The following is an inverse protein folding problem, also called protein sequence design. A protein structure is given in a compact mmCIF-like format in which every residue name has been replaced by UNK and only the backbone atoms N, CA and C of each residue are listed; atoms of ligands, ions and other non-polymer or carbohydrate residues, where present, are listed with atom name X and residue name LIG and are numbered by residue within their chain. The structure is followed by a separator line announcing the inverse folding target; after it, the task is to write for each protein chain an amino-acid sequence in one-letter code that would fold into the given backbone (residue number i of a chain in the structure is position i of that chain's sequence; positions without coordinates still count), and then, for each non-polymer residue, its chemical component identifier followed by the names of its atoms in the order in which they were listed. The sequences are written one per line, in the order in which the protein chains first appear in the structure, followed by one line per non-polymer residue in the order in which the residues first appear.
data_IF_837533429842
#
_entry.id   IF_837533429842
#
_cell.length_a   1.000
_cell.length_b   1.000
_cell.length_c   1.000
_cell.angle_alpha   90.00
_cell.angle_beta   90.00
_cell.angle_gamma   90.00
#
_symmetry.space_group_name_H-M   'P 1'
#
loop_
_entity.id
_entity.type
_entity.pdbx_description
1 polymer ?
#
# COMPACT_ATOMS: atom_id res chain seq x y z
N UNK A 1 27.33 6.44 2.88
CA UNK A 1 25.82 6.21 3.32
C UNK A 1 25.95 4.78 4.23
N UNK A 2 24.93 4.91 5.25
CA UNK A 2 24.38 3.58 5.96
C UNK A 2 24.55 2.74 4.96
N UNK A 3 24.36 1.36 5.58
CA UNK A 3 24.37 0.05 4.75
C UNK A 3 23.14 -1.17 5.46
N UNK A 4 22.79 -0.61 6.60
CA UNK A 4 21.47 -1.29 7.04
C UNK A 4 20.53 0.10 7.72
N UNK A 5 19.47 0.21 7.40
CA UNK A 5 18.50 0.96 7.55
C UNK A 5 17.13 0.35 9.25
N UNK A 6 16.74 0.83 9.80
CA UNK A 6 15.97 0.44 10.63
C UNK A 6 15.12 1.71 11.10
N UNK A 7 13.28 1.50 10.70
CA UNK A 7 12.70 2.28 11.08
C UNK A 7 11.20 1.90 11.25
N UNK A 8 11.07 1.68 12.96
CA UNK A 8 9.95 1.71 13.87
C UNK A 8 8.70 2.88 13.37
N UNK A 9 7.24 2.56 13.04
CA UNK A 9 6.29 3.35 13.11
C UNK A 9 5.41 2.77 14.06
N UNK A 10 5.49 3.48 15.54
CA UNK A 10 4.36 3.58 16.52
C UNK A 10 3.18 3.88 16.31
N UNK A 11 2.29 3.12 17.02
CA UNK A 11 0.82 3.31 16.95
C UNK A 11 0.18 3.05 18.63
N UNK A 12 -1.10 3.61 18.73
CA UNK A 12 -1.37 3.30 20.38
C UNK A 12 -1.26 1.73 20.56
N UNK A 13 -1.77 0.98 19.80
CA UNK A 13 -2.09 -0.81 20.18
C UNK A 13 -0.91 -1.59 19.13
N UNK A 14 -0.87 -1.00 17.99
CA UNK A 14 -0.11 -1.59 17.22
C UNK A 14 1.46 -0.77 16.72
N UNK A 15 2.62 -1.57 16.09
CA UNK A 15 3.87 -1.20 15.68
C UNK A 15 4.17 -1.74 14.45
N UNK A 16 4.64 -1.08 12.96
CA UNK A 16 5.22 -1.73 11.74
C UNK A 16 6.85 -1.36 11.91
N UNK A 17 7.64 -1.78 11.89
CA UNK A 17 8.90 -2.04 11.76
C UNK A 17 9.43 -2.70 10.54
N UNK A 18 9.87 -1.71 9.58
CA UNK A 18 10.76 -1.93 8.77
C UNK A 18 12.56 -1.88 9.35
N UNK A 19 13.17 -3.20 9.06
CA UNK A 19 14.20 -3.24 8.88
C UNK A 19 15.16 -3.73 7.36
N UNK A 20 16.31 -3.23 6.79
CA UNK A 20 16.82 -3.20 5.86
C UNK A 20 18.14 -3.79 6.26
N UNK A 21 18.58 -4.99 5.65
CA UNK A 21 20.29 -5.82 6.05
C UNK A 21 20.72 -4.65 5.18
N UNK A 22 22.08 -5.34 4.87
CA UNK A 22 23.28 -4.83 4.14
C UNK A 22 22.84 -4.47 2.70
N UNK A 23 23.14 -3.76 1.97
CA UNK A 23 22.61 -3.14 0.61
C UNK A 23 22.55 -4.02 -0.13
N UNK A 24 23.88 -4.96 -0.22
CA UNK A 24 24.02 -5.84 -1.77
C UNK A 24 22.67 -7.51 -1.18
N UNK A 25 21.74 -7.27 -0.19
CA UNK A 25 21.00 -8.58 0.14
C UNK A 25 19.59 -7.80 -0.71
N UNK A 26 19.32 -8.74 -1.21
CA UNK A 26 17.80 -8.29 -2.38
C UNK A 26 16.73 -8.38 -1.46
N UNK A 27 16.75 -8.37 -0.07
CA UNK A 27 15.33 -8.14 0.28
C UNK A 27 15.20 -7.16 1.77
N UNK A 28 14.34 -7.02 2.51
CA UNK A 28 13.71 -6.03 3.37
C UNK A 28 13.27 -7.21 4.45
N UNK A 29 13.03 -6.70 6.26
CA UNK A 29 12.09 -7.37 6.76
C UNK A 29 10.99 -6.16 6.99
N UNK A 30 9.74 -6.82 7.14
CA UNK A 30 8.47 -6.13 7.55
C UNK A 30 7.98 -6.83 8.64
N UNK A 31 8.04 -5.90 9.61
CA UNK A 31 7.47 -6.89 11.09
C UNK A 31 5.95 -6.25 11.47
N UNK A 32 5.48 -6.54 12.19
CA UNK A 32 3.88 -6.15 12.91
C UNK A 32 4.26 -6.51 14.23
N UNK A 33 3.69 -5.77 15.46
CA UNK A 33 4.15 -5.74 16.70
C UNK A 33 2.68 -5.34 17.68
N UNK A 34 2.05 -6.14 18.61
CA UNK A 34 1.43 -5.15 19.14
C UNK A 34 2.10 -5.21 20.62
N UNK A 35 1.34 -3.93 21.01
CA UNK A 35 1.42 -3.16 22.73
C UNK A 35 0.61 -4.38 23.68
N UNK A 36 1.10 -4.60 25.00
CA UNK A 36 0.78 -5.51 25.70
C UNK A 36 0.03 -4.64 26.77
N UNK A 37 -0.93 -5.77 27.37
CA UNK A 37 -1.78 -4.83 28.40
C UNK A 37 -1.02 -4.15 29.44
N UNK A 38 0.37 -5.00 30.16
CA UNK A 38 1.27 -4.57 30.82
C UNK A 38 1.81 -2.96 30.12
N UNK A 39 1.14 -2.14 28.99
CA UNK A 39 1.76 -1.15 28.25
C UNK A 39 3.22 -1.05 27.59
N UNK A 40 3.96 -2.50 27.74
CA UNK A 40 5.12 -2.80 26.91
C UNK A 40 4.66 -3.67 25.48
N UNK A 41 5.53 -3.94 24.44
CA UNK A 41 6.12 -4.27 23.05
C UNK A 41 6.06 -5.71 23.28
N UNK A 42 5.67 -6.28 22.57
CA UNK A 42 5.76 -7.85 21.58
C UNK A 42 7.42 -7.92 21.34
N UNK A 43 8.06 -8.76 21.55
CA UNK A 43 9.53 -8.59 20.79
C UNK A 43 9.43 -10.11 20.15
N UNK A 44 9.77 -9.87 18.84
CA UNK A 44 9.87 -11.13 17.60
C UNK A 44 11.02 -12.10 18.25
N UNK A 45 12.40 -11.14 19.01
CA UNK A 45 13.26 -12.26 19.64
C UNK A 45 13.02 -13.32 20.63
N UNK A 46 11.10 -13.07 20.95
CA UNK A 46 10.40 -14.17 21.81
C UNK A 46 9.29 -14.93 21.21
N UNK A 47 9.08 -14.56 19.90
CA UNK A 47 8.14 -15.60 18.83
C UNK A 47 7.24 -14.70 18.98
N UNK A 48 6.82 -13.45 19.85
CA UNK A 48 5.74 -12.31 19.71
C UNK A 48 5.94 -11.49 18.46
N UNK A 49 4.52 -11.08 18.09
CA UNK A 49 4.44 -10.38 16.78
C UNK A 49 4.44 -11.36 15.58
N UNK A 50 4.58 -10.45 13.95
CA UNK A 50 4.74 -11.37 12.86
C UNK A 50 6.01 -10.57 12.16
N UNK A 51 6.91 -11.39 11.66
CA UNK A 51 8.03 -10.81 10.61
C UNK A 51 8.01 -11.56 9.41
N UNK A 52 8.19 -11.09 8.38
CA UNK A 52 8.05 -11.85 6.92
C UNK A 52 9.57 -10.63 6.33
N UNK A 53 10.04 -11.58 5.59
CA UNK A 53 11.01 -11.47 4.25
C UNK A 53 10.76 -10.68 2.69
N UNK A 54 10.17 -9.76 2.64
CA UNK A 54 10.06 -9.03 1.54
C UNK A 54 11.11 -8.63 0.51
N UNK A 55 10.95 -9.69 -0.39
CA UNK A 55 11.53 -9.75 -2.06
C UNK A 55 11.65 -8.05 -2.37
N UNK A 56 12.26 -7.73 -3.32
CA UNK A 56 12.64 -6.45 -4.48
C UNK A 56 11.24 -6.51 -5.02
N UNK A 57 10.23 -7.53 -5.98
CA UNK A 57 9.17 -7.66 -6.50
C UNK A 57 7.82 -7.45 -5.14
N UNK A 58 8.01 -8.00 -4.04
CA UNK A 58 6.91 -7.52 -3.26
C UNK A 58 7.12 -5.86 -2.72
N UNK A 59 8.53 -5.57 -2.65
CA UNK A 59 8.61 -3.92 -2.62
C UNK A 59 7.52 -3.52 -3.63
N UNK A 60 8.12 -3.27 -5.10
CA UNK A 60 7.52 -2.93 -5.83
C UNK A 60 6.01 -3.18 -5.95
N UNK A 61 5.74 -4.29 -5.40
CA UNK A 61 4.01 -4.48 -5.57
C UNK A 61 3.22 -3.57 -4.12
N UNK A 62 3.59 -3.60 -3.33
CA UNK A 62 3.40 -2.46 -2.22
C UNK A 62 3.43 -1.13 -2.63
N UNK A 63 4.25 -0.27 -3.10
CA UNK A 63 4.50 0.71 -4.07
C UNK A 63 3.39 0.98 -5.14
N UNK A 64 2.89 0.16 -5.77
CA UNK A 64 2.07 0.22 -6.62
C UNK A 64 0.59 0.30 -5.59
N UNK A 65 0.39 -0.22 -4.69
CA UNK A 65 -0.58 0.35 -3.82
C UNK A 65 -0.34 1.70 -3.10
N UNK A 66 0.86 1.73 -3.11
CA UNK A 66 1.35 3.34 -2.33
C UNK A 66 1.01 4.55 -4.00
N UNK A 67 1.15 4.17 -4.67
CA UNK A 67 1.00 5.58 -5.57
C UNK A 67 -0.68 5.22 -6.26
N UNK A 68 -1.54 4.34 -5.66
CA UNK A 68 -2.85 4.36 -6.11
C UNK A 68 -2.84 3.46 -7.40
N UNK A 69 -1.99 3.01 -7.59
CA UNK A 69 -2.12 2.02 -8.81
C UNK A 69 -2.89 0.87 -8.86
N UNK A 70 -2.90 0.13 -8.07
CA UNK A 70 -3.78 -0.92 -7.33
C UNK A 70 -4.25 -0.18 -5.98
N UNK A 71 -5.80 -0.94 -5.82
CA UNK A 71 -6.52 -0.38 -4.57
C UNK A 71 -5.50 -1.27 -3.39
N UNK A 72 -5.40 -2.42 -3.68
CA UNK A 72 -4.93 -3.77 -2.69
C UNK A 72 -3.75 -4.63 -3.48
N UNK A 73 -3.10 -5.18 -2.89
CA UNK A 73 -2.30 -6.30 -3.11
C UNK A 73 -1.90 -7.34 -1.90
N UNK A 74 -2.44 -8.40 -1.85
CA UNK A 74 -2.14 -9.70 -0.83
C UNK A 74 -0.76 -10.78 -1.92
N UNK A 75 -0.19 -10.73 -0.95
CA UNK A 75 1.28 -12.01 -1.26
C UNK A 75 0.93 -13.21 -0.03
N UNK A 76 1.52 -13.79 0.00
CA UNK A 76 1.52 -15.29 0.83
C UNK A 76 3.09 -15.70 0.56
N UNK A 77 3.44 -15.90 2.06
CA UNK A 77 4.70 -17.07 2.60
C UNK A 77 4.47 -18.00 3.05
N UNK A 78 4.66 -19.30 2.43
CA UNK A 78 4.14 -20.25 2.69
C UNK A 78 5.61 -21.44 3.72
N UNK A 79 5.75 -21.58 4.85
CA UNK A 79 6.77 -22.20 5.29
C UNK A 79 6.61 -23.37 6.33
N UNK A 80 6.53 -24.40 6.30
CA UNK A 80 6.56 -25.87 6.34
C UNK A 80 4.52 -25.77 6.99
N UNK A 81 4.02 -25.72 5.82
CA UNK A 81 2.47 -26.16 5.89
C UNK A 81 2.01 -24.50 6.28
N UNK A 82 2.30 -23.44 7.10
CA UNK A 82 1.78 -22.70 7.73
C UNK A 82 2.02 -21.40 6.66
N UNK A 83 1.09 -21.10 5.80
CA UNK A 83 0.75 -19.89 5.09
C UNK A 83 0.68 -18.89 5.81
N UNK A 84 1.13 -17.63 5.47
CA UNK A 84 1.43 -15.79 5.92
C UNK A 84 0.49 -15.71 5.05
N UNK A 85 -0.67 -14.56 5.24
CA UNK A 85 -0.85 -13.65 4.57
C UNK A 85 0.31 -12.15 4.50
N UNK A 86 0.57 -11.57 3.63
CA UNK A 86 0.89 -10.27 3.35
C UNK A 86 -0.21 -9.32 3.27
N UNK A 87 -0.52 -7.97 3.09
CA UNK A 87 -1.73 -7.01 2.71
C UNK A 87 -1.04 -6.15 2.53
N UNK A 88 -1.38 -5.25 1.81
CA UNK A 88 -1.59 -3.73 1.78
C UNK A 88 -2.42 -3.31 0.89
N UNK A 89 -2.93 -2.09 1.53
CA UNK A 89 -4.09 -1.99 0.91
C UNK A 89 -5.11 -0.64 1.05
N UNK A 90 -5.88 0.35 0.73
CA UNK A 90 -6.14 0.92 1.20
C UNK A 90 -7.84 1.18 1.94
N UNK A 91 -7.62 1.24 3.63
CA UNK A 91 -8.72 0.81 3.99
C UNK A 91 -9.75 1.91 3.77
N UNK A 92 -9.37 3.63 3.06
CA UNK A 92 -10.17 4.49 3.37
C UNK A 92 -9.15 5.95 2.24
N UNK A 93 -8.77 5.35 1.13
CA UNK A 93 -8.60 6.23 0.05
C UNK A 93 -8.39 7.59 0.20
N UNK A 94 -9.76 7.98 0.38
CA UNK A 94 -10.18 9.16 0.98
C UNK A 94 -9.82 10.27 2.16
N UNK A 95 -9.38 9.76 3.08
CA UNK A 95 -8.97 9.76 4.16
C UNK A 95 -7.24 9.44 4.21
N UNK A 96 -6.61 8.63 2.97
CA UNK A 96 -5.51 8.43 3.35
C UNK A 96 -5.01 7.92 4.40
N UNK A 97 -5.82 6.35 4.25
CA UNK A 97 -5.91 5.13 5.39
C UNK A 97 -5.19 4.15 4.71
N UNK A 98 -3.88 3.82 4.72
CA UNK A 98 -3.44 2.29 3.97
C UNK A 98 -3.39 1.16 5.34
N UNK A 99 -3.95 -0.09 4.96
CA UNK A 99 -3.93 -0.57 5.94
C UNK A 99 -2.64 -1.99 5.35
N UNK A 100 -1.53 -1.76 6.40
CA UNK A 100 -1.05 -2.90 6.24
C UNK A 100 -1.03 -4.58 7.26
N UNK A 101 -1.26 -5.58 6.84
CA UNK A 101 -1.53 -6.75 7.29
C UNK A 101 -0.48 -7.62 7.24
N UNK A 102 -0.30 -8.67 8.16
CA UNK A 102 1.08 -9.31 8.12
C UNK A 102 0.41 -10.78 9.23
N UNK A 103 -0.10 -12.02 8.65
CA UNK A 103 -0.97 -12.72 8.87
C UNK A 103 -2.22 -12.12 9.86
N UNK A 104 -2.20 -12.33 11.25
CA UNK A 104 -3.33 -11.33 12.38
C UNK A 104 -2.91 -10.11 12.28
N UNK A 105 -1.87 -9.63 12.17
CA UNK A 105 -1.54 -8.34 12.67
C UNK A 105 -1.45 -7.12 12.07
N UNK A 106 -2.38 -6.29 12.57
CA UNK A 106 -2.72 -4.78 11.78
C UNK A 106 -1.90 -3.52 11.67
N UNK A 107 -1.66 -2.81 11.07
CA UNK A 107 -0.89 -1.62 11.24
C UNK A 107 -2.03 -0.77 9.95
N UNK A 108 -2.61 0.29 10.50
CA UNK A 108 -3.07 1.47 9.88
C UNK A 108 -2.00 2.83 9.97
N UNK A 109 -1.49 3.14 8.46
CA UNK A 109 -0.36 4.23 8.37
C UNK A 109 -1.62 5.55 7.74
N UNK A 110 -1.23 6.71 8.03
CA UNK A 110 -1.99 7.98 7.74
C UNK A 110 -0.41 9.07 8.23
N UNK A 111 -1.06 9.88 7.31
CA UNK A 111 0.05 11.46 7.46
C UNK A 111 0.46 11.51 8.56
N UNK A 112 1.91 11.50 8.63
CA UNK A 112 3.04 12.26 8.12
C UNK A 112 3.54 10.32 7.53
N UNK A 113 3.47 9.12 8.97
CA UNK A 113 4.26 7.99 8.55
C UNK A 113 3.70 6.96 7.64
N UNK A 114 2.93 7.74 6.69
CA UNK A 114 2.53 7.06 5.57
C UNK A 114 3.05 7.62 4.27
N UNK A 115 3.73 8.57 4.17
CA UNK A 115 4.77 9.70 3.12
C UNK A 115 5.64 9.14 3.48
N UNK A 116 6.33 8.88 4.91
CA UNK A 116 7.25 8.29 5.83
C UNK A 116 8.23 7.19 5.08
N UNK A 117 6.62 6.28 5.10
CA UNK A 117 6.48 4.87 4.28
C UNK A 117 6.94 4.51 3.18
N UNK A 118 6.43 5.34 2.28
CA UNK A 118 6.51 5.44 0.95
C UNK A 118 8.10 5.95 0.41
N UNK A 119 8.48 7.17 0.85
CA UNK A 119 9.60 7.66 0.13
C UNK A 119 11.18 6.88 1.30
N UNK A 120 10.87 5.76 2.54
CA UNK A 120 11.92 4.71 2.66
C UNK A 120 11.54 3.39 2.25
N UNK A 121 10.55 2.63 1.20
CA UNK A 121 10.40 2.16 0.47
C UNK A 121 10.80 2.30 -0.92
N UNK A 122 10.95 3.55 -1.11
CA UNK A 122 11.60 4.11 -2.62
C UNK A 122 13.15 3.84 -2.52
N UNK A 123 13.59 4.33 -1.46
CA UNK A 123 15.06 4.64 -0.91
C UNK A 123 15.28 3.20 -0.80
N UNK A 124 14.65 2.24 -0.30
CA UNK A 124 15.29 1.15 0.09
C UNK A 124 15.29 0.11 -1.50
N UNK A 125 13.70 0.00 -1.99
CA UNK A 125 14.20 -0.59 -3.21
C UNK A 125 15.01 0.14 -4.52
N UNK A 126 15.33 1.23 -4.53
CA UNK A 126 16.92 1.87 -5.16
C UNK A 126 17.72 1.71 -5.22
N UNK A 127 17.88 1.37 -3.21
CA UNK A 127 19.39 0.42 -3.33
C UNK A 127 19.68 -1.04 -2.76
N UNK A 128 18.31 -1.32 -3.17
CA UNK A 128 18.79 -3.01 -3.50
C UNK A 128 18.63 -3.43 -4.59
N UNK A 129 17.91 -2.60 -5.90
CA UNK A 129 18.44 -2.23 -7.24
C UNK A 129 19.73 -2.01 -7.62
N UNK A 130 20.54 -0.95 -7.34
CA UNK A 130 21.70 -0.35 -7.52
C UNK A 130 22.79 -1.72 -6.55
N UNK A 131 22.68 -2.07 -5.75
CA UNK A 131 23.33 -2.99 -4.94
C UNK A 131 23.47 -4.63 -4.76
N UNK A 132 22.18 -5.18 -4.68
CA UNK A 132 22.10 -6.49 -4.74
C UNK A 132 21.83 -7.22 -6.41
N UNK A 133 21.42 -6.73 -7.20
CA UNK A 133 21.67 -6.94 -8.71
C UNK A 133 22.54 -6.91 -9.70
N UNK A 134 23.55 -6.03 -9.11
CA UNK A 134 25.02 -5.59 -9.95
C UNK A 134 25.98 -6.81 -9.33
N UNK A 135 25.31 -7.66 -9.24
CA UNK A 135 26.51 -8.82 -8.84
C UNK A 135 26.08 -10.41 -8.41
N UNK A 136 27.03 -11.16 -8.63
CA UNK A 136 26.96 -12.74 -7.76
C UNK A 136 27.18 -12.75 -6.50
N UNK A 137 25.77 -12.64 -5.81
CA UNK A 137 25.23 -13.03 -4.32
C UNK A 137 26.08 -14.33 -4.06
N UNK A 138 27.09 -14.67 -3.59
CA UNK A 138 27.70 -16.15 -2.84
C UNK A 138 26.87 -15.62 -1.92
N UNK A 139 25.39 -17.12 -2.07
CA UNK A 139 25.09 -17.90 -0.82
C UNK A 139 25.90 -18.78 -0.63
N UNK A 140 26.46 -18.94 0.92
CA UNK A 140 27.03 -20.26 1.30
C UNK A 140 26.37 -20.99 1.99
N UNK A 141 26.05 -21.80 0.62
CA UNK A 141 25.19 -22.94 0.79
C UNK A 141 25.99 -24.15 1.49
N UNK A 142 25.29 -24.46 2.57
CA UNK A 142 25.70 -25.21 3.32
C UNK A 142 25.12 -26.82 2.63
N UNK A 143 26.22 -28.15 1.98
CA UNK A 143 25.75 -29.22 2.14
C UNK A 143 24.57 -29.15 1.34
N UNK A 144 24.61 -30.18 -0.32
CA UNK A 144 23.83 -30.85 -1.05
C UNK A 144 23.17 -31.95 -0.06
N UNK A 145 21.77 -32.35 -0.66
CA UNK A 145 21.42 -33.62 -0.90
C UNK A 145 20.20 -33.53 -1.78
N UNK A 146 19.86 -34.36 -2.26
CA UNK A 146 18.92 -34.72 -3.76
C UNK A 146 18.13 -35.87 -3.17
N UNK A 147 16.74 -35.87 -4.30
CA UNK A 147 16.46 -35.55 -5.36
C UNK A 147 15.62 -34.05 -5.36
N UNK A 148 14.77 -33.97 -6.22
CA UNK A 148 13.11 -35.05 -6.65
C UNK A 148 12.10 -34.45 -7.70
N UNK A 149 11.92 -35.38 -8.32
CA UNK A 149 10.73 -34.79 -9.66
C UNK A 149 9.32 -34.94 -9.70
N UNK A 150 9.17 -33.94 -10.71
CA UNK A 150 7.94 -34.03 -11.37
C UNK A 150 6.62 -33.35 -11.32
N UNK A 151 6.18 -32.36 -11.63
CA UNK A 151 4.72 -31.88 -12.20
C UNK A 151 4.77 -31.08 -13.11
N UNK A 152 3.86 -30.83 -14.85
CA UNK A 152 3.92 -29.79 -15.32
C UNK A 152 2.54 -29.25 -15.18
N UNK A 153 2.36 -28.18 -14.65
CA UNK A 153 0.99 -27.59 -15.24
C UNK A 153 1.02 -25.89 -14.79
N UNK A 154 0.46 -25.57 -16.01
CA UNK A 154 0.37 -24.19 -16.59
C UNK A 154 -0.64 -23.25 -16.25
N UNK A 155 -1.11 -21.83 -15.40
CA UNK A 155 -1.77 -20.81 -15.59
C UNK A 155 -1.38 -20.18 -15.33
N UNK A 156 -1.56 -19.10 -16.57
CA UNK A 156 -0.62 -17.21 -16.22
C UNK A 156 -0.66 -16.85 -15.17
N UNK A 157 0.44 -17.20 -14.41
CA UNK A 157 0.81 -16.70 -13.12
C UNK A 157 2.50 -16.48 -13.08
N UNK A 158 3.33 -14.97 -13.14
CA UNK A 158 4.49 -15.39 -12.57
C UNK A 158 5.21 -15.87 -11.88
N UNK A 159 5.45 -17.54 -11.22
CA UNK A 159 5.92 -18.17 -10.66
C UNK A 159 7.18 -18.09 -10.22
N UNK A 160 7.61 -16.27 -9.56
CA UNK A 160 8.86 -16.16 -8.85
C UNK A 160 9.35 -17.52 -8.11
N UNK A 161 9.64 -18.73 -7.97
CA UNK A 161 10.16 -19.86 -7.23
C UNK A 161 11.61 -19.62 -6.85
N UNK A 162 11.69 -18.57 -5.67
CA UNK A 162 12.38 -18.26 -4.88
C UNK A 162 12.77 -19.85 -4.28
N UNK A 163 14.26 -20.42 -4.22
CA UNK A 163 14.87 -21.66 -3.74
C UNK A 163 14.67 -22.06 -2.86
N UNK A 164 14.00 -20.85 -1.70
CA UNK A 164 13.51 -20.98 -0.27
C UNK A 164 12.43 -22.01 -0.53
N UNK A 165 11.59 -22.22 -1.51
CA UNK A 165 10.23 -23.07 -1.19
C UNK A 165 8.95 -22.25 -0.84
N UNK A 166 9.15 -20.99 -1.32
CA UNK A 166 8.53 -19.67 -1.50
C UNK A 166 7.35 -19.74 -2.35
N UNK A 167 6.00 -20.52 -1.80
CA UNK A 167 5.01 -19.93 -3.13
C UNK A 167 4.65 -18.50 -2.44
N UNK A 168 5.07 -17.43 -3.21
CA UNK A 168 3.64 -16.13 -3.70
C UNK A 168 2.37 -16.30 -4.50
N UNK A 169 1.88 -16.22 -3.80
CA UNK A 169 0.56 -16.57 -4.57
C UNK A 169 -0.30 -14.80 -4.98
N UNK A 170 -0.13 -14.22 -5.70
CA UNK A 170 -0.61 -12.91 -5.57
C UNK A 170 -1.98 -12.40 -6.19
N UNK A 171 -2.81 -11.57 -6.16
CA UNK A 171 -4.13 -10.82 -5.88
C UNK A 171 -4.22 -9.60 -5.96
N UNK A 172 -3.82 -8.65 -7.40
CA UNK A 172 -4.02 -7.38 -7.42
C UNK A 172 -5.63 -6.94 -7.85
N UNK A 173 -6.12 -6.63 -6.88
CA UNK A 173 -7.83 -5.99 -7.66
C UNK A 173 -7.74 -4.54 -8.12
N UNK A 174 -7.78 -4.70 -9.37
CA UNK A 174 -7.76 -3.33 -9.96
C UNK A 174 -9.24 -2.91 -10.24
N UNK A 175 -9.34 -1.54 -9.94
CA UNK A 175 -10.81 -1.01 -10.41
C UNK A 175 -11.60 -1.01 -9.19
N UNK A 176 -11.60 -1.68 -7.73
CA UNK A 176 -12.17 -0.74 -6.59
C UNK A 176 -13.36 0.19 -7.55
N UNK A 177 -14.69 -0.06 -7.67
CA UNK A 177 -15.58 1.56 -8.15
C UNK A 177 -15.56 2.46 -7.19
N UNK A 178 -14.93 3.59 -7.75
CA UNK A 178 -15.04 4.92 -6.90
C UNK A 178 -16.85 5.38 -7.09
N UNK A 179 -16.98 5.20 -5.71
CA UNK A 179 -17.85 5.60 -5.34
C UNK A 179 -18.38 7.34 -5.99
N UNK A 180 -19.09 7.50 -6.86
CA UNK A 180 -19.44 8.73 -7.23
C UNK A 180 -20.78 8.78 -7.69
N UNK A 181 -21.26 9.75 -7.55
CA UNK A 181 -22.73 11.08 -7.15
C UNK A 181 -22.59 11.95 -8.48
N UNK A 182 -23.65 11.87 -9.68
CA UNK A 182 -24.11 12.95 -10.62
C UNK A 182 -24.51 14.11 -9.74
N UNK A 183 -24.09 15.13 -9.36
CA UNK A 183 -24.08 16.44 -9.01
C UNK A 183 -24.97 17.13 -9.90
N UNK A 184 -26.09 18.15 -9.74
CA UNK A 184 -26.38 19.08 -10.49
C UNK A 184 -25.72 20.66 -10.09
N UNK A 185 -24.81 21.41 -10.29
CA UNK A 185 -24.37 22.64 -9.80
C UNK A 185 -23.69 23.70 -11.23
N UNK A 186 -23.38 24.88 -10.24
CA UNK A 186 -23.13 26.01 -11.22
C UNK A 186 -21.50 26.44 -10.85
N UNK A 187 -20.83 26.81 -11.27
CA UNK A 187 -19.17 26.68 -11.27
C UNK A 187 -19.20 27.91 -11.07
N UNK A 188 -18.93 28.88 -10.10
CA UNK A 188 -18.99 30.30 -9.71
C UNK A 188 -17.14 31.03 -9.53
N UNK A 189 -16.19 29.97 -9.16
CA UNK A 189 -14.63 30.50 -8.94
C UNK A 189 -13.83 29.43 -9.30
N UNK A 190 -12.78 29.29 -10.20
CA UNK A 190 -11.68 28.43 -10.55
C UNK A 190 -11.12 28.64 -9.54
N UNK A 191 -10.01 28.02 -9.25
CA UNK A 191 -8.53 28.10 -8.83
C UNK A 191 -7.71 26.77 -9.15
N UNK A 192 -6.32 26.89 -8.86
CA UNK A 192 -5.65 26.09 -10.09
C UNK A 192 -5.84 24.34 -9.25
N UNK A 193 -6.21 24.54 -8.22
CA UNK A 193 -6.39 23.03 -7.29
C UNK A 193 -8.05 22.65 -7.07
N UNK A 194 -9.00 23.46 -7.50
CA UNK A 194 -10.54 23.45 -7.12
C UNK A 194 -11.52 24.14 -7.60
N UNK A 195 -12.50 23.79 -7.79
CA UNK A 195 -13.63 24.70 -8.27
C UNK A 195 -14.33 25.03 -6.96
N UNK A 196 -15.07 26.57 -7.14
CA UNK A 196 -16.00 26.67 -6.22
C UNK A 196 -17.38 26.69 -6.65
N UNK A 197 -18.21 25.75 -6.51
CA UNK A 197 -19.39 25.44 -6.91
C UNK A 197 -20.87 26.03 -5.97
N UNK A 198 -21.93 25.93 -6.39
CA UNK A 198 -23.36 26.16 -5.96
C UNK A 198 -24.24 24.94 -6.59
N UNK A 199 -24.86 24.36 -5.13
CA UNK A 199 -25.85 23.42 -5.40
C UNK A 199 -26.68 24.24 -5.54
N UNK A 200 -28.26 23.22 -6.12
CA UNK A 200 -29.62 23.62 -6.49
C UNK A 200 -30.58 23.84 -4.81
N UNK A 201 -29.67 23.18 -3.70
CA UNK A 201 -29.87 24.12 -2.13
C UNK A 201 -29.42 25.66 -1.85
N UNK A 202 -28.86 26.26 -3.15
CA UNK A 202 -27.83 27.25 -2.81
C UNK A 202 -26.68 27.49 -1.75
N UNK A 203 -25.96 25.95 -1.56
CA UNK A 203 -25.13 25.62 -0.94
C UNK A 203 -23.61 25.54 -1.41
N UNK A 204 -22.73 26.51 -1.01
CA UNK A 204 -21.70 26.85 -1.79
C UNK A 204 -20.42 26.10 -1.25
N UNK A 205 -19.77 25.41 -2.02
CA UNK A 205 -18.45 24.63 -1.59
C UNK A 205 -17.21 24.29 -2.58
N UNK A 206 -16.04 24.26 -2.02
CA UNK A 206 -14.76 23.95 -3.03
C UNK A 206 -15.07 22.31 -3.19
N UNK A 207 -14.68 21.91 -4.33
CA UNK A 207 -14.98 21.02 -4.79
C UNK A 207 -13.38 20.54 -5.64
N UNK A 208 -12.56 19.97 -4.87
CA UNK A 208 -10.85 19.37 -5.32
C UNK A 208 -11.06 19.14 -6.96
N UNK A 209 -10.46 19.45 -8.30
CA UNK A 209 -10.55 19.02 -9.68
C UNK A 209 -10.24 17.62 -9.58
N UNK A 210 -9.21 17.07 -8.93
CA UNK A 210 -8.85 15.62 -8.77
C UNK A 210 -9.67 14.64 -8.34
N UNK A 211 -11.00 15.43 -8.19
CA UNK A 211 -11.96 14.64 -7.90
C UNK A 211 -13.73 14.75 -8.47
N UNK A 212 -13.47 15.17 -9.61
CA UNK A 212 -14.58 15.21 -10.73
C UNK A 212 -13.93 14.73 -11.57
N UNK A 213 -14.83 13.87 -11.98
CA UNK A 213 -14.40 12.70 -13.44
C UNK A 213 -15.34 12.83 -14.70
N UNK A 214 -16.38 14.34 -14.53
CA UNK A 214 -16.89 14.52 -16.12
C UNK A 214 -15.59 15.47 -16.33
N UNK A 215 -16.13 15.87 -17.89
CA UNK A 215 -15.79 17.32 -17.95
C UNK A 215 -16.53 18.05 -17.82
N UNK A 216 -16.31 19.60 -17.73
CA UNK A 216 -17.10 20.21 -17.62
C UNK A 216 -16.28 21.75 -18.10
N UNK A 217 -17.34 22.87 -17.92
CA UNK A 217 -16.95 24.50 -18.47
C UNK A 217 -16.78 25.24 -16.93
N UNK A 218 -15.36 26.09 -17.57
CA UNK A 218 -15.49 27.57 -16.63
C UNK A 218 -16.22 28.33 -16.96
N UNK A 219 -16.23 28.61 -18.30
CA UNK A 219 -16.83 29.95 -19.11
C UNK A 219 -18.17 30.01 -18.80
N UNK A 220 -19.01 28.69 -18.75
CA UNK A 220 -20.31 28.96 -18.52
C UNK A 220 -20.81 29.24 -17.13
N UNK A 221 -20.43 29.62 -16.63
CA UNK A 221 -20.72 30.48 -15.30
C UNK A 221 -22.36 30.37 -14.74
N UNK A 222 -23.30 30.21 -15.64
CA UNK A 222 -24.63 30.79 -15.25
C UNK A 222 -25.63 29.39 -15.64
N UNK A 223 -25.20 28.19 -16.34
CA UNK A 223 -25.90 27.41 -16.48
C UNK A 223 -25.66 26.36 -15.14
N UNK A 224 -26.53 25.13 -15.15
CA UNK A 224 -26.03 24.07 -13.97
C UNK A 224 -25.18 23.18 -15.20
N UNK A 225 -24.24 23.00 -14.66
CA UNK A 225 -23.91 21.50 -15.29
C UNK A 225 -23.63 20.29 -14.49
N UNK A 226 -23.99 18.81 -15.12
CA UNK A 226 -23.89 17.62 -14.54
C UNK A 226 -22.60 17.34 -14.08
N UNK A 227 -21.90 17.52 -12.48
CA UNK A 227 -20.90 16.65 -12.50
C UNK A 227 -20.75 15.72 -12.06
N UNK A 228 -19.92 14.85 -11.94
CA UNK A 228 -20.09 13.32 -11.71
C UNK A 228 -18.76 13.49 -10.84
N UNK A 229 -18.85 13.53 -9.26
CA UNK A 229 -18.20 13.35 -8.15
C UNK A 229 -17.47 12.72 -7.26
N UNK A 230 -16.70 12.62 -6.31
CA UNK A 230 -16.70 11.11 -5.13
C UNK A 230 -17.82 11.97 -4.51
N UNK A 231 -18.56 10.90 -4.22
CA UNK A 231 -19.52 10.69 -3.51
C UNK A 231 -19.78 11.85 -1.56
N UNK A 232 -18.26 11.23 -1.22
CA UNK A 232 -17.87 11.62 0.24
C UNK A 232 -17.27 13.31 0.44
N UNK A 233 -17.94 13.76 -1.15
CA UNK A 233 -17.34 15.93 -0.77
C UNK A 233 -19.02 15.96 -0.44
N UNK A 234 -19.92 15.54 -0.97
CA UNK A 234 -21.28 15.72 -1.37
C UNK A 234 -21.31 15.60 0.57
N UNK A 235 -21.20 14.43 0.99
CA UNK A 235 -21.14 13.64 2.63
C UNK A 235 -20.64 14.75 3.65
N UNK A 236 -19.06 14.94 3.26
CA UNK A 236 -18.48 16.04 4.04
C UNK A 236 -18.80 17.69 4.26
N UNK A 237 -19.07 18.36 3.11
CA UNK A 237 -19.93 19.19 3.25
C UNK A 237 -21.47 19.01 3.65
N UNK A 238 -21.97 18.12 4.06
CA UNK A 238 -23.37 17.90 4.19
C UNK A 238 -24.32 18.23 3.17
N UNK A 239 -24.14 18.69 2.02
CA UNK A 239 -24.99 19.16 1.02
C UNK A 239 -26.01 18.04 -0.11
N UNK A 240 -26.71 17.69 1.20
CA UNK A 240 -27.65 16.57 1.02
C UNK A 240 -28.99 16.19 2.17
N UNK A 241 -29.75 17.07 2.22
CA UNK A 241 -30.43 16.99 3.45
C UNK A 241 -31.63 16.85 3.14
#
# INVERSE_FOLDING_TARGET
MADFHTKTFYGQKTSLLISSPAKIVPYIFLSCINRKDDGTWEKTAKGEGKTVKLSIEEIICILEVLYRRSANWRGYHVFKERKTEIYAGWEDEKRLVLLIKIGEYMKKLRFPNLNFFTLLLEHLLSEKIEFATSGTFESKTKGKQEVDDEEEYGVFAEHITARDGLHIVETTEYNTSIDTIEIKAKIKVESPKALMIILNSGEEFWIPKSTIHSSYDINNKEEQQKLVVDNWIIEKNKAMK
#
